data_IF_893501441555
#
_entry.id   IF_893501441555
#
_cell.length_a   1.000
_cell.length_b   1.000
_cell.length_c   1.000
_cell.angle_alpha   90.00
_cell.angle_beta   90.00
_cell.angle_gamma   90.00
#
_symmetry.space_group_name_H-M   'P 1'
#
loop_
_entity.id
_entity.type
_entity.pdbx_description
1 polymer ?
#
# COMPACT_ATOMS: atom_id res chain seq x y z
N UNK A 1 -18.18 -25.72 4.56
CA UNK A 1 -17.36 -24.91 4.89
C UNK A 1 -17.59 -23.52 4.60
N UNK A 2 -17.74 -22.83 5.48
CA UNK A 2 -18.57 -21.87 5.29
C UNK A 2 -17.22 -20.68 4.48
N UNK A 3 -17.50 -20.35 3.62
CA UNK A 3 -16.21 -19.40 2.87
C UNK A 3 -17.04 -18.18 3.10
N UNK A 4 -17.30 -17.50 4.12
CA UNK A 4 -17.78 -15.95 4.36
C UNK A 4 -16.46 -15.35 4.19
N UNK A 5 -16.21 -15.01 3.11
CA UNK A 5 -15.39 -14.33 2.41
C UNK A 5 -15.44 -13.30 3.09
N UNK A 6 -14.36 -12.68 4.00
CA UNK A 6 -14.31 -11.77 4.84
C UNK A 6 -13.66 -10.90 4.45
N UNK A 7 -13.80 -9.55 3.27
CA UNK A 7 -13.31 -8.79 3.08
C UNK A 7 -12.16 -7.89 3.39
N UNK A 8 -12.43 -7.52 4.84
CA UNK A 8 -11.64 -6.87 5.67
C UNK A 8 -10.57 -7.78 6.22
N UNK A 9 -10.93 -8.84 6.27
CA UNK A 9 -9.22 -10.25 6.02
C UNK A 9 -8.44 -9.63 5.19
N UNK A 10 -9.64 -9.82 3.92
CA UNK A 10 -8.45 -9.81 3.20
C UNK A 10 -7.51 -8.73 2.44
N UNK A 11 -8.72 -7.72 3.11
CA UNK A 11 -7.90 -6.24 2.77
C UNK A 11 -7.02 -6.20 3.89
N UNK A 12 -6.85 -6.50 5.03
CA UNK A 12 -6.00 -6.03 6.43
C UNK A 12 -4.71 -6.89 6.02
N UNK A 13 -4.59 -8.36 5.53
CA UNK A 13 -3.65 -8.85 4.99
C UNK A 13 -2.66 -8.60 4.03
N UNK A 14 -3.19 -7.33 3.31
CA UNK A 14 -2.78 -6.84 2.22
C UNK A 14 -2.10 -5.45 3.19
N UNK A 15 -2.42 -4.82 3.51
CA UNK A 15 -2.02 -3.86 4.51
C UNK A 15 -0.83 -4.08 5.10
N UNK A 16 -0.82 -5.37 6.14
CA UNK A 16 0.68 -5.71 6.61
C UNK A 16 1.53 -5.91 5.36
N UNK A 17 1.53 -6.55 4.10
CA UNK A 17 2.18 -6.52 3.42
C UNK A 17 2.76 -4.99 3.05
N UNK A 18 2.01 -4.23 2.75
CA UNK A 18 2.34 -3.12 2.57
C UNK A 18 3.33 -2.37 3.66
N UNK A 19 3.22 -2.42 4.91
CA UNK A 19 3.33 -2.14 6.04
C UNK A 19 5.14 -2.84 6.10
N UNK A 20 5.22 -3.94 5.45
CA UNK A 20 6.56 -4.73 5.83
C UNK A 20 6.94 -4.26 4.56
N UNK A 21 6.79 -3.72 3.26
CA UNK A 21 7.41 -3.56 2.02
C UNK A 21 7.58 -2.17 2.52
N UNK A 22 7.04 -0.95 2.96
CA UNK A 22 7.33 0.14 3.39
C UNK A 22 8.22 0.21 4.63
N UNK A 23 8.03 -0.51 5.50
CA UNK A 23 9.30 -1.03 6.50
C UNK A 23 10.92 -1.13 5.70
N UNK A 24 10.32 -2.27 4.63
CA UNK A 24 11.66 -2.77 4.04
C UNK A 24 12.38 -1.23 2.94
N UNK A 25 11.51 -0.30 2.61
CA UNK A 25 12.24 0.83 1.90
C UNK A 25 12.37 1.63 2.48
N UNK A 26 12.14 2.10 3.76
CA UNK A 26 12.81 2.94 4.63
C UNK A 26 14.09 2.61 5.29
N UNK A 27 14.08 0.88 5.43
CA UNK A 27 15.25 0.67 5.61
C UNK A 27 16.53 0.24 4.88
N UNK A 28 16.11 0.23 3.56
CA UNK A 28 16.99 0.12 2.67
C UNK A 28 17.08 1.82 2.22
N UNK A 29 16.62 2.97 2.51
CA UNK A 29 17.10 4.41 2.52
C UNK A 29 17.85 4.43 3.67
N UNK A 30 17.63 4.33 4.67
CA UNK A 30 18.91 4.21 5.93
C UNK A 30 20.60 3.62 5.86
N UNK A 31 20.56 2.72 4.93
CA UNK A 31 21.48 1.80 5.16
C UNK A 31 22.55 2.30 4.16
N UNK A 32 21.73 3.16 3.04
CA UNK A 32 22.39 4.29 2.18
C UNK A 32 23.66 3.58 1.63
N UNK A 33 24.03 2.49 1.24
CA UNK A 33 25.43 1.88 0.34
C UNK A 33 25.74 2.49 -0.72
N UNK A 34 24.73 2.72 -1.36
CA UNK A 34 24.90 3.56 -3.28
C UNK A 34 23.36 3.76 -3.46
N UNK A 35 23.84 4.76 -3.66
CA UNK A 35 22.90 5.77 -4.71
C UNK A 35 22.06 5.21 -5.38
N UNK A 36 22.54 4.74 -6.25
CA UNK A 36 21.59 3.91 -7.40
C UNK A 36 21.07 2.55 -7.26
N UNK A 37 21.64 1.85 -5.95
CA UNK A 37 20.73 1.02 -5.37
C UNK A 37 20.11 0.99 -4.65
N UNK A 38 19.98 2.54 -4.27
CA UNK A 38 19.16 2.66 -2.91
C UNK A 38 17.82 3.17 -3.37
N UNK A 39 18.14 4.07 -4.63
CA UNK A 39 16.83 3.96 -5.41
C UNK A 39 15.87 2.77 -6.23
N UNK A 40 16.88 1.87 -6.68
CA UNK A 40 15.91 0.67 -7.19
C UNK A 40 15.38 -0.06 -5.75
N UNK A 41 15.90 -0.52 -4.61
CA UNK A 41 15.16 -0.96 -3.14
C UNK A 41 14.06 -0.54 -2.69
N UNK A 42 14.27 1.29 -2.74
CA UNK A 42 12.96 2.35 -2.47
C UNK A 42 11.95 2.20 -3.51
N UNK A 43 12.01 2.29 -4.72
CA UNK A 43 11.24 2.56 -5.79
C UNK A 43 10.48 1.67 -5.88
N UNK A 44 11.05 -0.15 -5.86
CA UNK A 44 10.03 -0.78 -6.18
C UNK A 44 8.98 -1.48 -4.90
N UNK A 45 9.45 -1.51 -4.10
CA UNK A 45 8.50 -1.28 -3.24
C UNK A 45 7.28 -1.00 -2.99
N UNK A 46 7.55 0.32 -2.99
CA UNK A 46 6.63 1.56 -3.44
C UNK A 46 6.04 1.26 -4.08
N UNK A 47 6.10 1.05 -5.66
CA UNK A 47 5.46 0.51 -6.84
C UNK A 47 4.53 -0.52 -6.34
N UNK A 48 4.76 -1.68 -5.51
CA UNK A 48 4.51 -2.68 -5.70
C UNK A 48 3.36 -2.53 -4.66
N UNK A 49 3.56 -1.99 -3.29
CA UNK A 49 2.50 -1.26 -2.36
C UNK A 49 1.48 -0.55 -3.08
N UNK A 50 1.88 0.13 -3.83
CA UNK A 50 1.04 1.03 -4.72
C UNK A 50 -0.13 0.04 -5.39
N UNK A 51 0.53 -0.59 -5.97
CA UNK A 51 -0.56 -1.68 -6.78
C UNK A 51 -1.87 -2.39 -5.79
N UNK A 52 -1.02 -2.60 -4.70
CA UNK A 52 -1.65 -3.41 -3.60
C UNK A 52 -2.75 -2.63 -2.99
N UNK A 53 -2.59 -1.09 -2.73
CA UNK A 53 -3.39 -0.38 -2.37
C UNK A 53 -4.54 -0.37 -3.07
N UNK A 54 -4.92 0.03 -4.55
CA UNK A 54 -5.49 -0.47 -5.15
C UNK A 54 -6.38 -1.37 -4.97
N UNK A 55 -5.27 -2.85 -5.22
CA UNK A 55 -6.61 -4.42 -4.80
C UNK A 55 -6.98 -4.04 -3.77
N UNK A 56 -6.36 -3.71 -2.44
CA UNK A 56 -7.34 -3.51 -0.86
C UNK A 56 -8.27 -2.78 -1.31
N UNK A 57 -8.04 -1.30 -1.38
CA UNK A 57 -9.23 -0.27 -1.63
C UNK A 57 -10.26 -0.90 -2.12
N UNK A 58 -10.73 -1.71 -3.57
CA UNK A 58 -10.94 -2.78 -3.85
C UNK A 58 -12.00 -3.16 -3.48
N UNK A 59 -11.25 -4.18 -2.62
CA UNK A 59 -11.88 -5.49 -1.61
C UNK A 59 -12.73 -5.00 -0.40
N UNK A 60 -11.86 -4.10 0.19
CA UNK A 60 -12.91 -2.91 1.13
C UNK A 60 -13.65 -2.93 0.36
N UNK A 61 -14.01 -2.07 -0.84
CA UNK A 61 -15.18 -1.40 -1.44
C UNK A 61 -16.79 -2.48 -1.45
N UNK A 62 -15.90 -4.02 -1.94
CA UNK A 62 -16.77 -4.91 -1.52
C UNK A 62 -17.42 -5.31 0.01
N UNK A 63 -16.56 -5.15 0.53
CA UNK A 63 -16.94 -5.37 2.18
C UNK A 63 -17.27 -4.28 2.46
N UNK A 64 -18.06 -3.42 2.34
CA UNK A 64 -18.10 -2.07 2.78
C UNK A 64 -19.29 -2.59 3.38
N UNK A 65 -19.95 -3.11 3.55
CA UNK A 65 -21.44 -3.37 4.60
C UNK A 65 -20.77 -4.19 5.97
N UNK A 66 -19.84 -4.45 6.21
CA UNK A 66 -19.28 -5.40 7.39
C UNK A 66 -18.88 -4.31 8.51
N UNK A 67 -18.89 -5.04 9.38
CA UNK A 67 -18.88 -3.80 10.76
C UNK A 67 -17.50 -2.87 10.87
N UNK A 68 -17.52 -2.42 11.39
CA UNK A 68 -16.34 -1.64 11.86
C UNK A 68 -15.85 -2.18 13.03
N UNK A 69 -13.97 -2.36 12.48
CA UNK A 69 -13.02 -2.88 13.77
C UNK A 69 -11.80 -2.44 13.45
N UNK A 70 -11.12 -2.71 14.33
CA UNK A 70 -9.62 -2.55 14.00
C UNK A 70 -9.38 -2.58 13.10
N UNK A 71 -9.25 -3.90 12.26
CA UNK A 71 -9.00 -3.90 10.94
C UNK A 71 -9.30 -3.66 9.46
N UNK A 72 -10.73 -2.99 9.81
CA UNK A 72 -11.23 -2.36 8.49
C UNK A 72 -10.51 -0.65 8.93
N UNK A 73 -10.60 -0.52 10.06
CA UNK A 73 -10.00 0.49 10.26
C UNK A 73 -8.63 0.60 9.82
N UNK A 74 -7.53 0.31 10.19
CA UNK A 74 -5.77 -0.27 9.51
C UNK A 74 -5.91 -0.49 7.94
N UNK A 75 -7.22 -1.30 7.22
CA UNK A 75 -7.03 -1.44 5.83
C UNK A 75 -7.35 -0.69 5.01
N UNK A 76 -8.75 0.56 5.58
CA UNK A 76 -8.64 1.30 5.24
C UNK A 76 -7.53 2.73 4.66
N UNK A 77 -7.43 2.98 6.03
CA UNK A 77 -6.51 3.70 6.37
C UNK A 77 -4.95 3.69 5.41
N UNK A 78 -4.36 2.17 5.79
CA UNK A 78 -3.40 1.81 4.74
C UNK A 78 -3.17 1.59 3.35
N UNK A 79 -4.30 1.13 2.62
CA UNK A 79 -4.32 1.43 1.26
C UNK A 79 -5.06 2.59 0.76
N UNK A 80 -5.53 3.40 1.21
CA UNK A 80 -5.90 4.57 1.32
C UNK A 80 -5.08 5.38 1.00
N UNK A 81 -4.01 5.69 1.47
CA UNK A 81 -2.97 5.92 1.77
C UNK A 81 -1.83 5.66 0.58
N UNK A 82 -1.39 4.75 0.97
CA UNK A 82 -1.15 4.06 -0.25
C UNK A 82 -1.32 4.53 -1.79
N UNK A 83 -2.61 4.66 -2.11
CA UNK A 83 -3.19 5.16 -2.89
C UNK A 83 -3.11 6.70 -3.54
N UNK A 84 -3.29 7.25 -2.39
CA UNK A 84 -2.83 8.66 -2.56
C UNK A 84 -1.12 8.92 -2.65
N UNK A 85 -0.88 8.41 -2.26
CA UNK A 85 0.94 8.68 -2.30
C UNK A 85 1.61 8.24 -4.06
N UNK A 86 1.07 7.50 -4.39
CA UNK A 86 1.01 6.76 -6.06
C UNK A 86 0.75 8.20 -6.41
N UNK A 87 -0.64 8.29 -6.14
CA UNK A 87 -1.54 9.50 -7.21
C UNK A 87 -0.18 10.66 -7.28
N UNK A 88 -0.59 11.45 -5.44
CA UNK A 88 0.75 12.23 -5.64
C UNK A 88 2.35 11.91 -6.27
N UNK A 89 2.82 11.03 -6.54
CA UNK A 89 4.20 10.76 -7.07
C UNK A 89 3.75 10.85 -8.37
N UNK A 90 2.32 10.58 -9.08
CA UNK A 90 2.06 10.38 -10.63
C UNK A 90 2.02 11.69 -10.79
N UNK A 91 1.36 12.63 -10.55
CA UNK A 91 0.97 13.98 -10.37
C UNK A 91 2.12 15.30 -10.27
N UNK A 92 3.13 14.72 -9.23
CA UNK A 92 3.92 15.23 -9.44
C UNK A 92 5.40 15.25 -10.54
N UNK A 93 5.18 14.05 -10.97
CA UNK A 93 5.97 13.66 -11.80
C UNK A 93 5.64 14.10 -13.34
N UNK A 94 4.35 14.20 -13.29
CA UNK A 94 3.75 15.14 -14.78
C UNK A 94 3.76 16.27 -14.96
N UNK A 95 3.91 17.43 -13.30
CA UNK A 95 3.79 18.90 -13.52
C UNK A 95 5.39 18.71 -13.67
N UNK A 96 6.40 18.43 -13.31
CA UNK A 96 7.87 18.67 -12.90
C UNK A 96 8.40 18.18 -14.42
N UNK A 97 7.69 17.64 -15.21
CA UNK A 97 8.17 17.74 -16.59
C UNK A 97 7.70 18.45 -18.08
N UNK A 98 6.42 19.24 -17.38
CA UNK A 98 6.19 20.24 -18.58
C UNK A 98 6.76 21.35 -17.69
#
# INVERSE_FOLDING_TARGET
>A
MDSSSNYTEQSYKLSKLILFLLTFAAFAIMVNSNAELSRYLFGFPIIVSGILGIVGTYILYKGRHEPINEKKVIAVIVNAAMVILILTIFISNTLYRL
#
